data_IF_075029366608
#
_entry.id   IF_075029366608
#
_cell.length_a   1.000
_cell.length_b   1.000
_cell.length_c   1.000
_cell.angle_alpha   90.00
_cell.angle_beta   90.00
_cell.angle_gamma   90.00
#
_symmetry.space_group_name_H-M   'P 1'
#
loop_
_entity.id
_entity.type
_entity.pdbx_description
1 polymer ?
#
# COMPACT_ATOMS: atom_id res chain seq x y z
N UNK A 1 27.63 41.96 3.93
CA UNK A 1 26.80 41.82 2.83
C UNK A 1 27.04 40.37 2.26
N UNK A 2 28.02 39.49 2.98
CA UNK A 2 28.25 38.43 2.51
C UNK A 2 27.32 37.25 3.27
N UNK A 3 26.97 37.54 4.42
CA UNK A 3 26.26 36.28 5.32
C UNK A 3 24.90 36.40 5.14
N UNK A 4 24.62 37.80 4.28
CA UNK A 4 23.00 37.18 3.47
C UNK A 4 22.76 36.14 2.48
N UNK A 5 23.62 36.54 1.42
CA UNK A 5 24.23 35.60 0.39
C UNK A 5 24.22 34.08 0.61
N UNK A 6 24.54 33.32 2.23
CA UNK A 6 24.89 32.42 2.50
C UNK A 6 23.24 31.79 2.99
N UNK A 7 22.74 32.37 3.70
CA UNK A 7 21.54 32.71 4.24
C UNK A 7 20.51 32.16 3.90
N UNK A 8 20.07 32.73 2.51
CA UNK A 8 19.20 32.74 1.25
C UNK A 8 19.37 31.22 1.05
N UNK A 9 20.27 30.86 -0.12
CA UNK A 9 20.24 29.52 -0.22
C UNK A 9 20.18 28.30 0.87
N UNK A 10 20.58 28.27 2.41
CA UNK A 10 20.53 27.33 3.32
C UNK A 10 19.13 27.46 3.48
N UNK A 11 18.29 29.16 3.96
CA UNK A 11 16.73 28.51 4.31
C UNK A 11 15.94 27.94 2.66
N UNK A 12 16.54 28.31 1.54
CA UNK A 12 15.69 27.69 0.28
C UNK A 12 15.89 26.37 0.42
N UNK A 13 17.27 25.50 1.01
CA UNK A 13 17.34 24.38 0.98
C UNK A 13 16.40 23.66 2.31
N UNK A 14 16.67 24.09 3.33
CA UNK A 14 15.62 23.78 4.33
C UNK A 14 14.06 23.71 3.59
N UNK A 15 13.92 24.73 3.20
CA UNK A 15 12.38 24.84 2.98
C UNK A 15 12.06 23.81 1.75
N UNK A 16 13.30 23.14 0.87
CA UNK A 16 12.65 22.63 -0.20
C UNK A 16 12.87 21.19 0.54
N UNK A 17 13.88 20.51 1.70
CA UNK A 17 13.86 19.70 2.22
C UNK A 17 12.30 19.50 3.17
N UNK A 18 11.87 20.05 3.67
CA UNK A 18 10.83 20.16 4.33
C UNK A 18 9.46 20.43 3.15
N UNK A 19 9.47 20.68 2.18
CA UNK A 19 8.30 20.68 0.97
C UNK A 19 8.45 19.07 -0.10
N UNK A 20 9.73 18.70 0.06
CA UNK A 20 10.06 17.43 -0.39
C UNK A 20 8.98 16.38 0.14
N UNK A 21 8.86 16.78 1.40
CA UNK A 21 8.07 15.66 1.69
C UNK A 21 6.96 15.49 1.98
N UNK A 22 6.14 16.45 1.18
CA UNK A 22 4.21 16.43 1.44
C UNK A 22 3.44 15.48 0.44
N UNK A 23 4.66 14.72 -0.42
CA UNK A 23 3.62 14.25 -0.70
C UNK A 23 2.95 12.95 0.03
N UNK A 24 2.22 12.77 0.38
CA UNK A 24 1.54 11.81 1.54
C UNK A 24 0.10 11.43 1.81
N UNK A 25 -0.48 9.96 0.91
CA UNK A 25 -1.16 9.57 1.02
C UNK A 25 -1.79 9.69 1.63
N UNK A 26 -2.76 9.98 2.22
CA UNK A 26 -3.69 10.52 3.35
C UNK A 26 -4.47 9.45 3.66
N UNK A 27 -5.24 9.16 4.76
CA UNK A 27 -5.77 7.93 5.36
C UNK A 27 -6.94 8.33 4.85
N UNK A 28 -7.06 8.96 5.07
CA UNK A 28 -8.88 9.65 4.44
C UNK A 28 -9.32 9.63 3.31
N UNK A 29 -8.06 9.38 2.25
CA UNK A 29 -8.47 9.43 0.78
C UNK A 29 -8.84 7.97 0.30
N UNK A 30 -8.57 6.68 1.57
CA UNK A 30 -8.27 5.22 0.54
C UNK A 30 -9.22 4.38 1.86
N UNK A 31 -9.76 4.84 2.97
CA UNK A 31 -10.33 4.24 3.68
C UNK A 31 -11.45 3.96 3.00
N UNK A 32 -12.42 2.50 3.58
CA UNK A 32 -13.47 1.77 3.15
C UNK A 32 -13.64 1.59 0.97
N UNK A 33 -12.56 2.59 0.62
CA UNK A 33 -11.75 2.11 -0.53
C UNK A 33 -11.66 0.82 -0.91
N UNK A 34 -11.71 0.27 -2.30
CA UNK A 34 -11.59 -0.94 -2.86
C UNK A 34 -9.89 -0.20 -3.65
N UNK A 35 -9.01 -0.90 -3.06
CA UNK A 35 -7.30 -0.81 -3.73
C UNK A 35 -6.81 -2.10 -4.33
N UNK A 36 -6.84 -2.15 -5.54
CA UNK A 36 -5.92 -3.44 -6.42
C UNK A 36 -4.24 -2.95 -6.18
N UNK A 37 -3.72 -4.13 -5.49
CA UNK A 37 -2.16 -3.66 -5.19
C UNK A 37 -1.55 -4.99 -6.00
N UNK A 38 -0.85 -4.95 -7.07
CA UNK A 38 0.15 -5.47 -8.04
C UNK A 38 1.14 -6.30 -7.80
N UNK A 39 1.88 -7.15 -7.55
CA UNK A 39 3.30 -7.94 -7.53
C UNK A 39 3.19 -7.88 -6.21
N UNK A 40 2.32 -8.12 -5.05
CA UNK A 40 2.23 -7.77 -3.68
C UNK A 40 2.80 -8.96 -3.10
N UNK A 41 3.38 -10.07 -3.64
CA UNK A 41 4.23 -11.29 -2.66
C UNK A 41 5.52 -10.96 -2.17
N UNK A 42 6.12 -9.87 -2.48
CA UNK A 42 7.02 -9.90 -1.24
C UNK A 42 7.68 -7.96 -2.02
N UNK A 43 8.40 -7.90 -1.24
CA UNK A 43 9.16 -6.14 -1.33
C UNK A 43 8.12 -5.12 -1.22
N UNK A 44 7.98 -4.22 -2.13
CA UNK A 44 7.74 -2.85 -2.32
C UNK A 44 6.14 -2.96 -1.98
N UNK A 45 5.64 -3.66 -3.54
CA UNK A 45 4.43 -3.97 -3.25
C UNK A 45 3.52 -4.95 -1.88
N UNK A 46 4.48 -5.21 -1.42
CA UNK A 46 3.95 -6.20 0.35
C UNK A 46 3.60 -4.72 1.07
N UNK A 47 4.71 -4.00 1.23
CA UNK A 47 4.75 -2.81 2.28
C UNK A 47 3.46 -2.06 1.90
N UNK A 48 3.35 -1.72 0.50
CA UNK A 48 2.34 -1.07 0.32
C UNK A 48 1.16 -1.12 0.67
N UNK A 49 0.99 -2.63 0.34
CA UNK A 49 -0.44 -3.59 0.95
C UNK A 49 -0.68 -3.50 2.31
N UNK A 50 0.59 -2.90 3.18
CA UNK A 50 0.55 -2.92 4.62
C UNK A 50 0.17 -1.63 5.12
N UNK A 51 0.16 -0.97 4.08
CA UNK A 51 0.21 0.78 4.65
C UNK A 51 -1.36 1.44 3.58
N UNK A 52 -1.63 0.82 2.79
CA UNK A 52 -2.99 0.41 2.42
C UNK A 52 -3.94 -0.41 3.45
N UNK A 53 -3.75 -1.00 4.07
CA UNK A 53 -4.03 -2.21 5.21
C UNK A 53 -4.50 -1.35 6.43
N UNK A 54 -3.05 -0.28 6.66
CA UNK A 54 -3.25 0.64 8.02
C UNK A 54 -4.34 1.53 8.12
N UNK A 55 -4.45 1.99 7.10
CA UNK A 55 -5.29 2.81 6.08
C UNK A 55 -6.79 2.33 5.89
N UNK A 56 -7.14 1.12 6.74
CA UNK A 56 -8.51 0.89 6.54
C UNK A 56 -9.54 0.99 5.11
N UNK A 57 -8.67 0.50 4.15
CA UNK A 57 -8.41 0.11 3.09
C UNK A 57 -9.36 -1.48 2.17
N UNK A 58 -10.02 -1.69 1.55
CA UNK A 58 -10.23 -3.17 1.41
C UNK A 58 -9.47 -3.25 0.29
N UNK A 59 -8.39 -4.37 0.73
CA UNK A 59 -7.38 -4.35 -0.44
C UNK A 59 -8.36 -5.77 -1.83
N UNK A 60 -7.66 -5.71 -2.80
CA UNK A 60 -7.27 -6.75 -3.17
C UNK A 60 -5.91 -7.17 -4.11
N UNK A 61 -5.18 -7.91 -3.67
CA UNK A 61 -3.61 -8.05 -3.76
C UNK A 61 -3.48 -9.69 -5.11
N UNK A 62 -2.18 -9.22 -6.15
CA UNK A 62 -2.46 -10.19 -6.70
C UNK A 62 -0.70 -10.14 -6.90
N UNK A 63 -0.35 -11.77 -7.30
CA UNK A 63 0.82 -12.30 -7.52
C UNK A 63 0.80 -13.32 -7.93
N UNK A 64 1.91 -14.07 -8.47
CA UNK A 64 2.17 -15.38 -8.87
C UNK A 64 2.58 -16.22 -7.48
N UNK A 65 2.73 -16.41 -6.91
CA UNK A 65 3.08 -16.91 -5.33
C UNK A 65 2.01 -16.75 -4.34
N UNK A 66 1.70 -18.12 -4.78
CA UNK A 66 0.12 -18.12 -4.10
C UNK A 66 0.09 -18.04 -2.09
N UNK A 67 1.48 -18.91 -1.59
CA UNK A 67 2.42 -19.27 -0.42
C UNK A 67 2.37 -17.51 0.03
N UNK A 68 3.05 -17.01 -0.16
CA UNK A 68 3.26 -15.79 -0.09
C UNK A 68 1.87 -14.46 0.28
N UNK A 69 1.05 -14.64 -0.72
CA UNK A 69 0.19 -14.20 -0.84
C UNK A 69 -1.05 -14.60 -0.05
N UNK A 70 -1.09 -15.55 0.65
CA UNK A 70 -1.59 -16.15 1.41
C UNK A 70 -1.69 -15.24 3.12
N UNK A 71 -0.32 -15.21 3.35
CA UNK A 71 0.57 -14.41 4.35
C UNK A 71 0.40 -13.34 4.56
N UNK A 72 0.85 -12.25 3.11
CA UNK A 72 0.14 -11.06 3.25
C UNK A 72 -1.32 -10.70 3.13
N UNK A 73 -2.36 -11.45 2.72
CA UNK A 73 -3.55 -11.06 2.93
C UNK A 73 -4.34 -10.97 4.32
N UNK A 74 -3.41 -12.49 5.28
CA UNK A 74 -3.81 -12.71 6.36
C UNK A 74 -2.90 -10.85 7.25
N UNK A 75 -1.98 -10.51 7.23
CA UNK A 75 -1.20 -9.79 7.51
C UNK A 75 -1.99 -8.29 7.62
N UNK A 76 -2.22 -8.19 6.26
CA UNK A 76 -3.33 -6.95 5.83
C UNK A 76 -4.59 -6.93 7.09
N UNK A 77 -5.15 -8.25 6.96
CA UNK A 77 -6.30 -8.26 7.72
C UNK A 77 -5.47 -7.62 9.70
N UNK A 78 -4.76 -8.34 10.07
CA UNK A 78 -4.30 -8.01 11.17
C UNK A 78 -3.95 -6.70 11.65
N UNK A 79 -3.41 -6.35 10.24
CA UNK A 79 -2.97 -4.43 10.17
C UNK A 79 -4.20 -3.47 10.35
N UNK A 80 -5.95 -3.81 10.08
CA UNK A 80 -7.00 -2.93 10.47
C UNK A 80 -7.38 -3.05 8.33
N UNK A 81 -7.09 -3.70 7.98
CA UNK A 81 -7.84 -3.81 6.50
C UNK A 81 -9.15 -4.18 6.92
N UNK A 82 -10.42 -3.31 5.86
CA UNK A 82 -11.68 -4.14 6.21
C UNK A 82 -12.03 -4.62 5.53
N UNK A 83 -11.31 -5.27 4.43
CA UNK A 83 -11.30 -6.47 3.98
C UNK A 83 -9.62 -6.52 3.06
N UNK A 84 -9.38 -7.97 2.99
CA UNK A 84 -8.06 -8.45 2.15
C UNK A 84 -8.66 -9.95 1.36
N UNK A 85 -8.54 -9.35 0.23
CA UNK A 85 -8.75 -10.46 -1.14
C UNK A 85 -7.64 -11.08 -1.96
N UNK A 86 -7.18 -12.00 -2.70
CA UNK A 86 -5.54 -12.05 -3.36
C UNK A 86 -6.37 -12.69 -4.32
N UNK A 87 -5.86 -12.87 -5.23
CA UNK A 87 -5.21 -13.53 -6.90
C UNK A 87 -4.55 -13.71 -6.85
N UNK A 88 -4.25 -15.32 -7.17
CA UNK A 88 -2.20 -16.18 -7.27
C UNK A 88 -2.52 -16.41 -8.63
N UNK A 89 -2.06 -15.66 -9.86
CA UNK A 89 -1.84 -16.54 -11.19
C UNK A 89 -1.11 -17.43 -11.38
N UNK A 90 -2.35 -18.64 -11.41
CA UNK A 90 -1.74 -19.67 -11.77
C UNK A 90 -1.54 -19.68 -13.02
N UNK A 91 -0.24 -20.74 -14.30
CA UNK A 91 -0.05 -21.21 -14.99
C UNK A 91 -1.56 -21.92 -15.89
N UNK A 92 -2.83 -22.13 -14.81
CA UNK A 92 -3.65 -23.41 -15.04
C UNK A 92 -4.93 -22.90 -15.45
N UNK A 93 -5.71 -22.87 -16.83
CA UNK A 93 -6.73 -22.30 -17.27
C UNK A 93 -8.32 -22.67 -16.18
N UNK A 94 -8.01 -21.31 -15.41
CA UNK A 94 -9.70 -22.07 -14.46
C UNK A 94 -9.21 -21.92 -13.40
N UNK A 95 -8.33 -22.06 -12.12
CA UNK A 95 -8.57 -22.39 -10.74
C UNK A 95 -9.61 -21.56 -10.40
N UNK A 96 -10.72 -21.73 -9.52
CA UNK A 96 -11.94 -21.29 -8.77
C UNK A 96 -11.33 -20.66 -7.73
N UNK A 97 -11.89 -19.16 -8.08
CA UNK A 97 -11.82 -17.81 -6.91
C UNK A 97 -12.09 -18.15 -5.16
N UNK A 98 -11.10 -18.70 -4.76
CA UNK A 98 -11.25 -18.95 -3.50
C UNK A 98 -11.84 -17.57 -2.57
N UNK A 99 -13.22 -17.74 -2.56
CA UNK A 99 -13.40 -16.23 -1.97
C UNK A 99 -13.00 -16.72 -0.13
N UNK A 100 -12.20 -15.72 0.25
CA UNK A 100 -12.14 -15.50 1.90
C UNK A 100 -13.69 -15.75 2.06
N UNK A 101 -14.50 -15.51 3.20
CA UNK A 101 -15.10 -15.05 4.05
C UNK A 101 -15.90 -13.71 3.52
N UNK A 102 -16.87 -13.89 2.30
CA UNK A 102 -17.57 -12.50 2.82
C UNK A 102 -18.24 -12.09 3.40
N UNK A 103 -17.54 -10.78 4.30
CA UNK A 103 -18.38 -10.19 5.45
C UNK A 103 -19.19 -9.31 4.51
N UNK A 104 -20.43 -9.42 4.91
CA UNK A 104 -21.16 -8.75 3.80
C UNK A 104 -21.09 -7.66 3.87
N UNK A 105 -21.95 -7.51 1.81
CA UNK A 105 -22.69 -6.21 1.61
C UNK A 105 -24.17 -6.12 2.67
#
# INVERSE_FOLDING_TARGET
>A
MAAVRLLVPVLIGLCAYYFYSQETLSADMVQGKRVLVTGSSTGIGEQIAYEFARMGAHLIITARREKQLKEVAKKCLELGASSARFIAKCNCPLKKWEVGPVLGY
#
